data_IF_273152811817
#
_entry.id   IF_273152811817
#
_cell.length_a   1.000
_cell.length_b   1.000
_cell.length_c   1.000
_cell.angle_alpha   90.00
_cell.angle_beta   90.00
_cell.angle_gamma   90.00
#
_symmetry.space_group_name_H-M   'P 1'
#
loop_
_entity.id
_entity.type
_entity.pdbx_description
1 polymer ?
#
# COMPACT_ATOMS: atom_id res chain seq x y z
N UNK A 1 17.35 -1.22 -6.83
CA UNK A 1 16.94 -3.03 -7.06
C UNK A 1 17.15 -3.76 -5.60
N UNK A 2 18.16 -3.54 -5.30
CA UNK A 2 18.72 -4.65 -3.58
C UNK A 2 18.02 -3.96 -2.84
N UNK A 3 17.70 -2.93 -1.89
CA UNK A 3 17.36 -2.25 -1.11
C UNK A 3 15.66 -2.76 -1.42
N UNK A 4 14.97 -2.53 -2.10
CA UNK A 4 13.30 -2.90 -2.38
C UNK A 4 13.13 -4.45 -2.43
N UNK A 5 14.24 -5.09 -3.00
CA UNK A 5 14.23 -6.99 -2.51
C UNK A 5 14.48 -7.06 -1.48
N UNK A 6 15.46 -6.30 -0.57
CA UNK A 6 15.25 -6.95 0.55
C UNK A 6 14.07 -6.22 1.52
N UNK A 7 13.78 -4.93 1.46
CA UNK A 7 12.54 -4.64 1.95
C UNK A 7 11.39 -5.75 2.00
N UNK A 8 11.02 -6.26 0.62
CA UNK A 8 9.57 -7.10 0.57
C UNK A 8 10.28 -8.21 0.95
N UNK A 9 11.45 -9.03 0.90
CA UNK A 9 11.74 -10.49 1.89
C UNK A 9 11.65 -10.35 2.80
N UNK A 10 11.60 -9.13 3.73
CA UNK A 10 11.79 -9.07 5.23
C UNK A 10 10.06 -8.76 5.83
N UNK A 11 9.36 -7.72 4.73
CA UNK A 11 8.19 -7.45 5.32
C UNK A 11 7.24 -8.42 5.16
N UNK A 12 6.96 -9.35 4.02
CA UNK A 12 6.01 -10.51 3.57
C UNK A 12 6.01 -11.38 4.74
N UNK A 13 7.04 -11.90 5.23
CA UNK A 13 7.06 -12.99 6.45
C UNK A 13 6.62 -12.10 7.50
N UNK A 14 6.96 -11.20 7.73
CA UNK A 14 6.50 -10.17 8.50
C UNK A 14 4.87 -9.87 9.31
N UNK A 15 4.54 -9.44 7.67
CA UNK A 15 3.23 -9.76 7.22
C UNK A 15 2.06 -10.89 7.53
N UNK A 16 3.05 -11.75 7.35
CA UNK A 16 2.18 -13.18 6.87
C UNK A 16 2.14 -13.76 8.96
N UNK A 17 3.21 -13.85 9.57
CA UNK A 17 3.58 -13.95 11.03
C UNK A 17 2.19 -13.23 11.75
N UNK A 18 2.04 -11.39 11.51
CA UNK A 18 0.94 -10.78 12.22
C UNK A 18 -0.53 -11.44 11.63
N UNK A 19 -0.54 -11.84 10.43
CA UNK A 19 -1.71 -12.28 9.84
C UNK A 19 -2.31 -13.76 10.65
N UNK A 20 -1.39 -14.47 10.54
CA UNK A 20 -1.65 -15.73 11.36
C UNK A 20 -1.52 -15.54 13.18
N UNK A 21 -1.30 -14.63 13.74
CA UNK A 21 -1.41 -14.30 15.14
C UNK A 21 -1.96 -13.48 15.88
N UNK A 22 -2.89 -12.65 14.12
CA UNK A 22 -3.70 -11.87 14.52
C UNK A 22 -4.82 -11.84 15.73
N UNK A 23 -5.47 -13.35 16.08
CA UNK A 23 -6.09 -13.45 17.23
C UNK A 23 -5.38 -13.01 18.50
N UNK A 24 -4.58 -14.13 18.82
CA UNK A 24 -4.01 -13.28 20.16
C UNK A 24 -2.62 -12.61 20.23
N UNK A 25 -2.89 -11.44 19.50
CA UNK A 25 -1.67 -10.23 19.44
C UNK A 25 -3.00 -9.73 19.89
N UNK A 26 -4.00 -9.08 19.77
CA UNK A 26 -5.22 -8.79 19.82
C UNK A 26 -6.25 -9.09 21.31
N UNK A 27 -5.80 -10.50 21.66
CA UNK A 27 -6.24 -11.15 22.99
C UNK A 27 -5.05 -10.58 24.27
N UNK A 28 -4.32 -10.84 23.45
CA UNK A 28 -2.99 -10.32 24.65
C UNK A 28 -2.84 -9.14 25.13
N UNK A 29 -3.20 -8.05 23.49
CA UNK A 29 -3.09 -6.02 23.94
C UNK A 29 -4.26 -5.67 24.75
N UNK A 30 -5.77 -6.27 24.02
CA UNK A 30 -6.56 -5.98 24.33
C UNK A 30 -8.08 -6.54 25.02
N UNK A 31 -7.70 -7.93 25.55
CA UNK A 31 -7.99 -8.66 26.44
C UNK A 31 -7.98 -8.56 27.66
N UNK A 32 -8.40 -7.09 28.55
CA UNK A 32 -8.77 -7.11 29.53
C UNK A 32 -10.05 -6.33 29.64
N UNK A 33 -10.16 -6.36 30.60
CA UNK A 33 -12.10 -5.57 31.41
C UNK A 33 -12.97 -6.09 30.44
N UNK A 34 -13.41 -5.68 29.67
CA UNK A 34 -15.45 -5.65 29.14
C UNK A 34 -14.86 -6.03 27.73
N UNK A 35 -13.91 -5.48 27.06
CA UNK A 35 -13.66 -6.26 25.77
C UNK A 35 -14.05 -7.79 25.45
N UNK A 36 -15.01 -7.59 24.79
CA UNK A 36 -15.52 -9.43 24.37
C UNK A 36 -14.97 -10.30 23.85
N UNK A 37 -15.57 -11.20 23.20
CA UNK A 37 -15.00 -11.85 22.16
C UNK A 37 -15.30 -11.70 20.99
N UNK A 38 -16.71 -11.47 20.59
CA UNK A 38 -16.55 -10.60 19.51
C UNK A 38 -16.10 -8.98 19.01
N UNK A 39 -15.66 -8.05 19.88
CA UNK A 39 -14.62 -7.31 19.91
C UNK A 39 -13.48 -8.00 19.16
N UNK A 40 -12.76 -8.85 20.20
CA UNK A 40 -11.51 -9.54 19.30
C UNK A 40 -11.34 -9.87 18.06
N UNK A 41 -12.84 -10.68 17.72
CA UNK A 41 -12.84 -11.23 16.25
C UNK A 41 -12.85 -9.57 15.59
N UNK A 42 -13.97 -8.59 15.77
CA UNK A 42 -13.15 -7.45 14.65
C UNK A 42 -13.07 -6.88 14.70
N UNK A 43 -11.88 -6.78 15.94
CA UNK A 43 -10.18 -6.05 16.00
C UNK A 43 -9.26 -7.05 14.86
N UNK A 44 -9.79 -8.34 15.43
CA UNK A 44 -8.55 -8.93 14.32
C UNK A 44 -8.64 -9.68 12.86
N UNK A 45 -9.89 -9.45 12.43
CA UNK A 45 -10.18 -8.91 11.23
C UNK A 45 -9.22 -7.85 10.25
N UNK A 46 -10.37 -7.11 10.86
CA UNK A 46 -9.53 -5.24 10.90
C UNK A 46 -7.59 -5.49 10.75
N UNK A 47 -7.26 -5.76 11.43
CA UNK A 47 -5.99 -6.08 11.66
C UNK A 47 -4.97 -6.74 10.94
N UNK A 48 -6.06 -8.23 10.21
CA UNK A 48 -5.41 -9.56 9.25
C UNK A 48 -5.33 -7.96 7.88
N UNK A 49 -6.39 -7.32 7.57
CA UNK A 49 -6.38 -6.56 6.59
C UNK A 49 -5.76 -5.49 6.37
N UNK A 50 -5.14 -4.76 7.05
CA UNK A 50 -4.26 -3.81 7.61
C UNK A 50 -2.95 -4.76 7.33
N UNK A 51 -2.55 -5.72 7.41
CA UNK A 51 -1.45 -6.36 7.24
C UNK A 51 -1.34 -6.80 6.02
N UNK A 52 -1.94 -6.45 4.80
CA UNK A 52 -2.30 -6.52 3.56
C UNK A 52 -1.28 -5.37 3.09
N UNK A 53 -1.52 -4.82 3.82
CA UNK A 53 -1.11 -2.98 3.20
C UNK A 53 0.53 -3.26 3.93
N UNK A 54 0.92 -3.72 5.15
CA UNK A 54 1.93 -3.64 5.43
C UNK A 54 3.44 -3.04 4.47
N UNK A 55 3.52 -4.51 3.49
CA UNK A 55 4.56 -4.32 2.55
C UNK A 55 4.51 -3.25 1.39
N UNK A 56 3.17 -2.93 1.58
CA UNK A 56 3.01 -1.70 0.20
C UNK A 56 3.33 -0.60 1.02
N UNK A 57 3.23 -0.35 2.20
CA UNK A 57 3.15 0.72 3.21
C UNK A 57 4.89 1.06 3.46
N UNK A 58 5.72 0.06 3.34
CA UNK A 58 7.09 0.04 3.63
C UNK A 58 7.97 0.62 2.17
N UNK A 59 7.08 -0.19 0.93
CA UNK A 59 7.55 0.15 -0.75
C UNK A 59 7.53 1.87 -0.67
N UNK A 60 6.15 2.00 -0.58
CA UNK A 60 6.07 3.71 -0.29
C UNK A 60 7.00 4.57 0.40
N UNK A 61 7.55 4.14 1.10
CA UNK A 61 8.02 4.79 2.77
C UNK A 61 9.91 4.80 1.80
N UNK A 62 10.07 3.84 1.08
CA UNK A 62 11.27 4.00 0.86
C UNK A 62 11.03 4.45 -1.12
N UNK A 63 9.99 4.15 -1.85
CA UNK A 63 10.02 5.49 -3.24
C UNK A 63 10.11 7.11 -2.73
N UNK A 64 9.44 6.76 -1.71
CA UNK A 64 9.57 8.61 -1.33
C UNK A 64 10.70 8.91 -0.82
N UNK A 65 11.52 7.86 -0.49
CA UNK A 65 12.73 8.59 0.43
C UNK A 65 13.55 8.56 -1.27
N UNK A 66 13.51 7.71 -2.47
CA UNK A 66 13.88 7.89 -3.49
C UNK A 66 14.02 9.23 -4.46
N UNK A 67 12.93 9.52 -4.65
CA UNK A 67 12.03 10.83 -4.96
C UNK A 67 12.81 11.98 -4.36
N UNK A 68 12.82 12.03 -3.15
CA UNK A 68 13.69 13.10 -2.70
C UNK A 68 15.31 13.09 -2.68
N UNK A 69 15.47 12.15 -3.05
CA UNK A 69 17.33 12.19 -3.36
C UNK A 69 17.19 12.45 -4.73
N UNK A 70 16.31 12.32 -5.34
CA UNK A 70 16.13 12.86 -6.63
C UNK A 70 16.49 14.52 -6.97
N UNK A 71 15.62 15.25 -5.64
CA UNK A 71 15.35 16.78 -5.62
C UNK A 71 13.42 16.77 -6.22
N UNK A 72 12.79 15.64 -6.70
CA UNK A 72 11.64 15.69 -6.51
C UNK A 72 10.52 15.70 -5.87
N UNK A 73 10.17 16.34 -4.98
CA UNK A 73 9.31 16.28 -4.12
C UNK A 73 7.37 16.94 -4.75
N UNK A 74 7.12 17.04 -5.49
CA UNK A 74 5.90 16.96 -6.50
C UNK A 74 5.73 15.99 -6.57
N UNK A 75 6.24 14.93 -7.29
CA UNK A 75 5.49 13.81 -7.45
C UNK A 75 5.02 13.02 -6.49
N UNK A 76 5.56 12.76 -5.52
CA UNK A 76 5.29 11.73 -4.26
C UNK A 76 4.23 12.30 -3.88
N UNK A 77 4.13 13.78 -3.48
CA UNK A 77 2.79 14.58 -3.14
C UNK A 77 1.60 14.62 -3.42
N UNK A 78 1.67 14.63 -5.33
CA UNK A 78 0.33 14.33 -6.44
C UNK A 78 0.17 12.96 -6.00
N UNK A 79 0.91 11.83 -6.37
CA UNK A 79 0.45 10.52 -6.10
C UNK A 79 -0.19 10.02 -4.52
N UNK A 80 0.48 10.48 -3.64
CA UNK A 80 -0.47 10.72 -2.00
C UNK A 80 -1.68 11.17 -2.02
N UNK A 81 -2.13 11.92 -2.80
CA UNK A 81 -3.28 13.11 -2.82
C UNK A 81 -4.37 12.15 -3.99
N UNK A 82 -3.85 11.73 -4.76
CA UNK A 82 -3.97 10.65 -5.86
C UNK A 82 -4.60 9.17 -4.91
N UNK A 83 -3.75 8.61 -4.52
CA UNK A 83 -4.31 7.89 -3.60
C UNK A 83 -5.06 7.98 -2.69
N UNK A 84 -4.86 8.95 -1.69
CA UNK A 84 -6.57 9.77 -0.65
C UNK A 84 -7.68 9.43 -1.58
N UNK A 85 -7.40 10.24 -2.71
CA UNK A 85 -9.14 9.78 -3.10
C UNK A 85 -9.69 8.90 -3.70
N UNK A 86 -8.46 7.88 -3.68
CA UNK A 86 -8.93 6.24 -4.35
C UNK A 86 -9.10 5.85 -3.25
N UNK A 87 -8.60 5.88 -2.13
CA UNK A 87 -9.14 5.30 -0.97
C UNK A 87 -9.97 5.63 -0.09
N UNK A 88 -10.61 6.85 -0.61
CA UNK A 88 -11.82 7.33 -0.23
C UNK A 88 -13.13 7.13 -1.04
N UNK A 89 -13.06 6.93 -2.41
CA UNK A 89 -13.57 6.32 -3.04
C UNK A 89 -14.09 4.78 -3.22
N UNK A 90 -12.76 4.01 -2.79
CA UNK A 90 -12.89 2.89 -2.54
C UNK A 90 -13.89 2.51 -0.86
N UNK A 91 -13.35 2.87 -0.11
CA UNK A 91 -14.23 2.86 0.96
C UNK A 91 -15.78 3.45 0.63
N UNK A 92 -16.32 4.29 0.30
CA UNK A 92 -17.44 4.62 -0.26
C UNK A 92 -18.04 3.08 -1.20
N UNK A 93 -17.26 2.81 -2.20
CA UNK A 93 -17.94 2.21 -2.78
C UNK A 93 -18.36 0.46 -1.99
N UNK A 94 -17.22 0.15 -1.00
CA UNK A 94 -17.36 -1.02 -0.13
C UNK A 94 -18.63 -1.10 0.23
N UNK A 95 -18.66 0.07 1.05
CA UNK A 95 -19.63 0.15 2.38
C UNK A 95 -21.13 0.35 0.80
N UNK A 96 -21.26 0.83 -0.25
CA UNK A 96 -22.38 0.61 -0.82
C UNK A 96 -22.48 -0.78 -0.91
N UNK A 97 -21.78 -1.21 -1.69
CA UNK A 97 -21.73 -2.69 -1.98
C UNK A 97 -21.82 -3.47 -0.83
N UNK A 98 -21.57 -3.56 -0.05
CA UNK A 98 -21.96 -4.24 1.69
C UNK A 98 -23.63 -3.94 1.91
N UNK A 99 -24.12 -3.14 1.55
CA UNK A 99 -25.70 -2.86 1.58
C UNK A 99 -26.40 -3.80 0.60
N UNK A 100 -25.81 -3.33 -0.88
CA UNK A 100 -26.49 -3.71 -1.91
C UNK A 100 -26.80 -5.91 -2.22
N UNK A 101 -24.82 -5.95 -1.59
CA UNK A 101 -24.94 -7.11 -2.54
C UNK A 101 -24.65 -8.24 -0.98
N UNK A 102 -25.90 -9.45 -0.95
CA UNK A 102 -25.79 -10.02 0.25
C UNK A 102 -24.71 -10.75 -0.05
N UNK A 103 -24.42 -11.51 -1.37
CA UNK A 103 -23.10 -12.47 -1.91
C UNK A 103 -22.00 -11.85 -1.21
N UNK A 104 -21.65 -10.62 -1.33
CA UNK A 104 -20.60 -9.88 -1.18
C UNK A 104 -20.45 -10.04 0.01
N UNK A 105 -21.17 -9.92 1.17
CA UNK A 105 -21.19 -9.65 2.80
C UNK A 105 -21.01 -11.16 2.93
N UNK A 106 -21.64 -12.42 2.61
CA UNK A 106 -21.72 -13.46 3.16
C UNK A 106 -20.03 -13.88 2.99
N UNK A 107 -19.74 -13.81 1.82
CA UNK A 107 -18.45 -14.03 1.44
C UNK A 107 -17.08 -13.40 2.25
N UNK A 108 -17.44 -12.08 2.61
CA UNK A 108 -16.56 -11.18 3.62
C UNK A 108 -16.60 -11.95 5.28
N UNK A 109 -17.93 -12.38 5.89
CA UNK A 109 -17.93 -12.91 6.55
C UNK A 109 -17.45 -14.21 7.09
N UNK A 110 -17.14 -15.11 5.82
CA UNK A 110 -16.75 -16.33 5.78
C UNK A 110 -15.27 -15.90 5.88
N UNK A 111 -14.54 -15.38 5.12
CA UNK A 111 -13.19 -15.27 5.16
C UNK A 111 -12.60 -14.68 6.51
N UNK A 112 -13.40 -13.74 7.08
CA UNK A 112 -12.95 -12.94 8.38
C UNK A 112 -13.56 -13.48 9.71
N UNK A 113 -14.40 -14.98 9.65
CA UNK A 113 -14.93 -15.66 10.38
C UNK A 113 -15.99 -14.51 11.10
N UNK A 114 -16.13 -13.53 10.68
CA UNK A 114 -17.12 -12.49 11.73
C UNK A 114 -18.23 -12.29 11.67
N UNK A 115 -19.51 -13.23 11.46
CA UNK A 115 -20.64 -14.05 11.17
C UNK A 115 -21.25 -13.58 12.60
N UNK A 116 -22.60 -12.28 12.31
CA UNK A 116 -22.87 -12.27 13.98
C UNK A 116 -22.62 -11.09 14.23
N UNK A 117 -21.91 -10.60 13.85
CA UNK A 117 -20.97 -9.44 14.55
C UNK A 117 -21.28 -8.07 14.02
N UNK A 118 -22.14 -7.17 15.66
CA UNK A 118 -22.56 -6.08 15.30
C UNK A 118 -21.13 -4.86 14.65
N UNK A 119 -21.35 -4.38 13.81
CA UNK A 119 -20.10 -3.30 13.32
C UNK A 119 -19.12 -3.52 12.56
N UNK A 120 -19.47 -4.50 11.61
CA UNK A 120 -18.30 -5.54 10.83
C UNK A 120 -18.53 -4.94 9.25
N UNK A 121 -19.15 -3.54 9.53
CA UNK A 121 -18.93 -2.74 8.37
C UNK A 121 -17.65 -1.48 8.67
N UNK A 122 -17.03 -1.73 9.59
CA UNK A 122 -15.66 -1.26 10.03
C UNK A 122 -14.36 -1.55 9.40
N UNK A 123 -14.57 -2.93 9.28
CA UNK A 123 -13.31 -3.67 8.63
C UNK A 123 -13.26 -3.46 7.36
N UNK A 124 -14.55 -2.92 6.60
CA UNK A 124 -14.30 -2.51 4.86
C UNK A 124 -13.45 -1.09 4.86
N UNK A 125 -13.54 -0.51 6.18
CA UNK A 125 -12.58 0.59 6.45
C UNK A 125 -10.92 0.45 5.60
N UNK A 126 -10.77 -0.85 6.82
CA UNK A 126 -9.16 -1.36 6.45
C UNK A 126 -9.19 -1.79 5.41
N UNK A 127 -9.70 -2.27 4.87
CA UNK A 127 -10.20 -3.27 3.51
C UNK A 127 -9.54 -1.88 2.00
N UNK A 128 -10.50 -1.03 2.75
CA UNK A 128 -10.24 0.38 1.86
C UNK A 128 -8.84 0.73 2.13
N UNK A 129 -8.82 0.74 3.09
CA UNK A 129 -6.96 1.95 3.14
C UNK A 129 -6.34 0.73 2.68
N UNK A 130 -6.33 -0.71 2.95
CA UNK A 130 -5.64 -1.27 2.26
C UNK A 130 -5.34 -1.36 0.79
N UNK A 131 -6.14 -1.59 0.31
CA UNK A 131 -6.37 -1.00 -1.60
C UNK A 131 -5.33 0.57 -2.02
N UNK A 132 -5.86 1.26 -1.23
CA UNK A 132 -5.26 2.70 -1.24
C UNK A 132 -3.66 2.28 -1.32
N UNK A 133 -3.52 1.84 -0.34
CA UNK A 133 -1.80 1.43 -0.06
C UNK A 133 -1.53 0.67 -0.90
N UNK A 134 -1.66 -0.10 -1.51
CA UNK A 134 -1.42 -1.25 -2.50
C UNK A 134 -1.10 0.15 -4.17
N UNK A 135 -2.14 1.15 -4.15
CA UNK A 135 -2.45 1.54 -5.34
C UNK A 135 -1.01 3.05 -4.79
N UNK A 136 -0.88 3.51 -4.05
CA UNK A 136 -0.13 4.48 -3.49
C UNK A 136 1.31 3.46 -3.94
N UNK A 137 1.79 2.53 -3.54
CA UNK A 137 3.04 2.07 -3.90
C UNK A 137 3.49 1.28 -5.24
N UNK A 138 2.37 1.11 -6.09
CA UNK A 138 2.22 1.16 -7.58
C UNK A 138 1.97 2.09 -8.45
N UNK A 139 1.39 3.19 -7.60
CA UNK A 139 1.76 4.35 -8.60
C UNK A 139 2.90 5.22 -8.31
N UNK A 140 3.26 5.21 -7.53
CA UNK A 140 4.63 5.71 -7.12
C UNK A 140 6.11 4.61 -7.68
N UNK A 141 6.09 3.58 -7.83
CA UNK A 141 6.91 2.56 -8.48
C UNK A 141 6.52 3.04 -9.68
N UNK A 142 5.42 3.07 -10.34
CA UNK A 142 5.37 3.71 -12.13
C UNK A 142 5.92 4.78 -12.29
N UNK A 143 5.49 5.80 -11.37
CA UNK A 143 6.35 7.13 -11.68
C UNK A 143 7.72 7.16 -11.36
N UNK A 144 8.97 6.60 -10.69
CA UNK A 144 10.20 6.23 -10.32
C UNK A 144 10.59 5.72 -11.88
N UNK A 145 9.87 4.82 -12.09
CA UNK A 145 10.43 4.20 -13.34
C UNK A 145 10.42 4.65 -14.91
N UNK A 146 9.43 5.73 -14.36
CA UNK A 146 9.42 6.45 -15.77
C UNK A 146 10.65 7.66 -15.82
N UNK A 147 10.83 8.10 -14.43
CA UNK A 147 11.65 9.45 -14.41
C UNK A 147 13.23 9.31 -14.59
N UNK A 148 13.21 7.72 -13.52
CA UNK A 148 14.30 6.84 -14.74
C UNK A 148 14.85 6.73 -15.70
N UNK A 149 13.68 6.59 -16.88
CA UNK A 149 14.16 6.25 -18.15
C UNK A 149 13.64 7.61 -18.85
N UNK A 150 13.20 8.73 -18.66
CA UNK A 150 13.63 9.71 -18.71
C UNK A 150 14.61 10.08 -18.76
N UNK A 151 15.67 10.46 -17.70
CA UNK A 151 17.14 10.92 -17.09
C UNK A 151 17.78 9.97 -18.12
N UNK A 152 17.87 8.47 -18.00
CA UNK A 152 18.76 7.55 -18.88
C UNK A 152 18.80 8.25 -20.66
N UNK A 153 17.71 8.48 -21.12
CA UNK A 153 17.53 9.10 -22.21
C UNK A 153 17.86 10.23 -22.50
N UNK A 154 18.25 11.34 -21.25
CA UNK A 154 18.39 13.14 -21.60
C UNK A 154 19.60 12.69 -21.80
N UNK A 155 20.32 11.86 -20.95
CA UNK A 155 22.17 11.78 -20.19
C UNK A 155 23.08 10.69 -21.62
N UNK A 156 21.83 9.96 -22.60
CA UNK A 156 22.47 9.25 -23.42
C UNK A 156 22.41 10.76 -24.81
N UNK A 157 21.08 11.20 -24.74
CA UNK A 157 21.39 12.47 -25.42
C UNK A 157 22.23 13.52 -25.71
N UNK A 158 22.55 13.78 -24.44
CA UNK A 158 23.89 14.77 -23.76
C UNK A 158 24.66 14.17 -24.29
N UNK A 159 25.35 12.99 -23.96
CA UNK A 159 26.91 12.67 -24.41
C UNK A 159 26.93 12.76 -25.90
N UNK A 160 25.77 12.40 -26.70
CA UNK A 160 25.46 11.96 -28.13
C UNK A 160 26.06 13.37 -28.54
N UNK A 161 25.50 14.51 -28.42
CA UNK A 161 25.68 15.84 -28.48
C UNK A 161 26.94 16.81 -28.24
N UNK A 162 27.70 15.96 -27.21
CA UNK A 162 29.07 16.38 -26.60
C UNK A 162 29.95 15.80 -27.27
N UNK A 163 29.97 14.27 -28.06
CA UNK A 163 30.69 13.59 -28.83
C UNK A 163 30.32 14.08 -30.20
N UNK A 164 29.48 14.86 -30.56
CA UNK A 164 29.38 15.63 -31.89
C UNK A 164 29.64 16.70 -32.03
N UNK A 165 29.97 17.74 -30.89
CA UNK A 165 30.63 18.75 -31.02
C UNK A 165 32.10 18.85 -30.72
N UNK A 166 32.52 18.01 -30.17
CA UNK A 166 34.01 17.66 -29.27
C UNK A 166 34.53 17.15 -31.29
N UNK A 167 33.91 16.54 -32.07
CA UNK A 167 34.41 15.92 -33.13
C UNK A 167 34.36 16.82 -34.37
N UNK A 168 33.49 17.65 -33.97
CA UNK A 168 33.38 18.85 -35.08
C UNK A 168 34.89 20.39 -34.69
N UNK A 169 35.04 20.18 -33.62
CA UNK A 169 35.88 21.21 -33.43
C UNK A 169 37.50 20.84 -33.56
N UNK A 170 38.21 19.52 -34.04
CA UNK A 170 38.96 19.01 -34.45
C UNK A 170 38.96 19.39 -36.10
N UNK A 171 38.36 19.42 -36.63
CA UNK A 171 38.26 19.57 -38.70
C UNK A 171 38.52 21.24 -38.44
#
# INVERSE_FOLDING_TARGET
HRTSRTIIFLSIPVALFMIVLRAQIVRVLLGAGEFSWNDTRLVAASLALFCLSVTAQCMVLLLVRAFYALGNTKTPLKVNIVSFFVTVVSAVLLLWAHKESLMFRDFLYDILRIEGVVGSSVVLLSLAFSIGQIVNALLLWMALHRNVKAESIEVTAMNKTIFHTLGASII
#
